data_IF_382313406075
#
_entry.id   IF_382313406075
#
_cell.length_a   1.000
_cell.length_b   1.000
_cell.length_c   1.000
_cell.angle_alpha   90.00
_cell.angle_beta   90.00
_cell.angle_gamma   90.00
#
_symmetry.space_group_name_H-M   'P 1'
#
loop_
_entity.id
_entity.type
_entity.pdbx_description
1 polymer ?
#
# COMPACT_ATOMS: atom_id res chain seq x y z
N UNK A 1 26.10 24.10 13.21
CA UNK A 1 24.80 23.66 14.42
C UNK A 1 23.75 23.02 13.37
N UNK A 2 23.68 21.57 13.52
CA UNK A 2 22.46 21.07 12.59
C UNK A 2 21.35 21.49 13.57
N UNK A 3 19.95 22.32 13.27
CA UNK A 3 19.18 22.05 12.97
C UNK A 3 18.07 21.14 13.23
N UNK A 4 17.70 20.25 14.36
CA UNK A 4 17.27 18.95 14.45
C UNK A 4 16.09 19.14 13.81
N UNK A 5 16.10 18.60 12.56
CA UNK A 5 14.46 18.28 11.64
C UNK A 5 13.74 17.92 12.97
N UNK A 6 12.13 18.41 13.04
CA UNK A 6 11.46 17.35 14.04
C UNK A 6 10.37 16.85 12.53
N UNK A 7 10.06 15.56 12.79
CA UNK A 7 9.41 15.27 11.08
C UNK A 7 8.08 14.56 12.32
N UNK A 8 6.64 15.34 11.94
CA UNK A 8 5.39 14.65 12.41
C UNK A 8 4.95 13.93 11.21
N UNK A 9 4.26 13.22 11.41
CA UNK A 9 3.51 12.28 10.61
C UNK A 9 2.33 11.84 10.20
N UNK A 10 1.18 12.51 9.71
CA UNK A 10 0.03 12.52 9.89
C UNK A 10 -0.66 11.23 9.33
N UNK A 11 -1.67 10.38 9.80
CA UNK A 11 -2.11 9.05 9.16
C UNK A 11 -3.65 8.68 9.45
N UNK A 12 -4.20 9.58 7.96
CA UNK A 12 -5.55 9.45 7.81
C UNK A 12 -6.23 7.83 8.00
N UNK A 13 -7.61 7.58 8.57
CA UNK A 13 -8.39 7.08 9.71
C UNK A 13 -8.66 5.94 7.91
N UNK A 14 -8.90 4.75 8.78
CA UNK A 14 -9.04 3.99 7.46
C UNK A 14 -10.74 4.31 6.78
N UNK A 15 -11.17 4.61 7.05
CA UNK A 15 -12.96 4.98 6.46
C UNK A 15 -12.11 6.47 5.48
N UNK A 16 -11.24 7.39 5.82
CA UNK A 16 -10.68 8.35 4.58
C UNK A 16 -10.17 8.17 3.67
N UNK A 17 -8.98 6.46 4.18
CA UNK A 17 -8.29 6.25 2.53
C UNK A 17 -9.37 5.45 1.87
N UNK A 18 -10.10 4.63 2.81
CA UNK A 18 -10.86 4.07 1.63
C UNK A 18 -12.01 4.83 0.50
N UNK A 19 -12.21 6.13 1.36
CA UNK A 19 -12.89 6.78 0.32
C UNK A 19 -12.24 7.27 -1.08
N UNK A 20 -10.82 7.31 -0.67
CA UNK A 20 -10.12 7.93 -1.81
C UNK A 20 -9.60 7.30 -2.52
N UNK A 21 -9.23 5.66 -2.20
CA UNK A 21 -8.49 4.23 -2.59
C UNK A 21 -9.86 3.69 -3.22
N UNK A 22 -10.82 3.39 -2.43
CA UNK A 22 -12.00 2.79 -2.90
C UNK A 22 -11.17 1.07 -2.60
N UNK A 23 -12.01 0.37 -2.63
CA UNK A 23 -11.99 -1.34 -2.87
C UNK A 23 -12.05 -1.97 -1.38
N UNK A 24 -10.83 -2.98 -1.25
CA UNK A 24 -10.53 -2.90 0.29
C UNK A 24 -9.25 -1.96 0.81
N UNK A 25 -8.86 -0.88 0.33
CA UNK A 25 -7.94 -0.16 0.84
C UNK A 25 -8.45 0.26 2.26
N UNK A 26 -7.51 1.01 3.17
CA UNK A 26 -6.12 0.57 3.60
C UNK A 26 -6.14 -1.49 3.45
N UNK A 27 -5.13 -2.07 3.21
CA UNK A 27 -4.70 -3.26 3.31
C UNK A 27 -4.09 -3.46 5.15
N UNK A 28 -3.64 -2.32 5.46
CA UNK A 28 -3.49 -2.40 6.77
C UNK A 28 -4.36 -1.30 7.87
N UNK A 29 -4.94 -1.36 8.55
CA UNK A 29 -5.46 -0.85 9.27
C UNK A 29 -4.97 0.59 10.34
N UNK A 30 -5.14 1.21 10.63
CA UNK A 30 -4.74 2.49 11.22
C UNK A 30 -3.78 2.18 11.95
N UNK A 31 -4.12 1.26 12.94
CA UNK A 31 -2.87 0.36 14.06
C UNK A 31 -1.71 0.14 13.52
N UNK A 32 -1.93 -0.52 12.94
CA UNK A 32 -0.70 -1.27 11.98
C UNK A 32 -0.15 -0.10 11.27
N UNK A 33 -0.66 1.00 10.66
CA UNK A 33 0.30 1.96 9.99
C UNK A 33 0.79 2.69 10.86
N UNK A 34 0.27 3.26 11.91
CA UNK A 34 0.69 3.74 12.93
C UNK A 34 2.23 2.78 13.48
N UNK A 35 1.93 1.66 14.18
CA UNK A 35 3.00 1.16 14.41
C UNK A 35 4.59 0.94 13.53
N UNK A 36 3.85 0.86 12.08
CA UNK A 36 5.10 0.73 11.39
C UNK A 36 5.67 1.91 11.12
N UNK A 37 4.88 3.52 10.62
CA UNK A 37 5.57 4.61 10.70
C UNK A 37 6.23 4.95 11.98
N UNK A 38 5.71 4.37 13.19
CA UNK A 38 6.60 5.03 14.42
C UNK A 38 7.72 3.76 14.13
N UNK A 39 8.41 2.84 13.32
CA UNK A 39 9.24 2.07 13.70
C UNK A 39 10.25 2.72 12.44
N UNK A 40 9.95 3.87 11.96
CA UNK A 40 10.62 4.72 10.76
C UNK A 40 11.32 5.62 11.48
N UNK A 41 13.42 5.28 11.30
CA UNK A 41 14.03 6.21 11.80
C UNK A 41 13.60 7.88 11.49
N UNK A 42 13.17 7.76 10.58
CA UNK A 42 13.43 9.42 10.49
C UNK A 42 11.90 10.22 11.36
N UNK A 43 11.02 9.37 11.46
CA UNK A 43 9.99 10.12 11.72
C UNK A 43 10.15 10.23 14.18
N UNK A 44 9.48 11.71 13.93
CA UNK A 44 9.37 12.01 15.55
C UNK A 44 8.17 11.63 15.90
N UNK A 45 7.13 11.91 15.37
CA UNK A 45 5.72 11.87 15.91
C UNK A 45 4.90 11.35 14.99
N UNK A 46 3.80 10.68 15.32
CA UNK A 46 2.71 10.44 14.73
C UNK A 46 1.20 10.80 14.86
N UNK A 47 0.48 11.87 13.96
CA UNK A 47 -0.65 12.02 14.03
C UNK A 47 -1.86 11.04 14.13
N UNK A 48 -2.38 10.34 14.32
CA UNK A 48 -2.92 9.65 14.59
C UNK A 48 -4.98 9.59 13.72
N UNK A 49 -5.12 9.43 13.09
CA UNK A 49 -6.61 9.81 12.33
C UNK A 49 -6.64 11.29 11.96
N UNK A 50 -5.22 11.76 11.69
CA UNK A 50 -5.25 12.81 10.57
C UNK A 50 -6.11 13.23 10.07
N UNK A 51 -6.65 14.82 9.76
CA UNK A 51 -7.48 15.25 8.68
C UNK A 51 -6.78 15.17 6.98
N UNK A 52 -8.07 14.71 6.53
CA UNK A 52 -7.47 14.72 4.86
C UNK A 52 -7.30 16.10 4.34
N UNK A 53 -7.93 16.76 5.11
CA UNK A 53 -7.32 18.96 4.33
C UNK A 53 -6.76 19.38 5.72
N UNK A 54 -5.29 19.96 5.09
CA UNK A 54 -4.79 20.59 6.49
C UNK A 54 -4.94 22.02 6.40
N UNK A 55 -5.44 22.30 7.53
CA UNK A 55 -6.44 23.76 8.06
C UNK A 55 -5.28 23.87 8.49
N UNK A 56 -5.72 26.02 9.19
CA UNK A 56 -4.58 26.57 9.83
C UNK A 56 -4.54 26.47 10.83
N UNK A 57 -5.62 25.84 11.71
CA UNK A 57 -5.62 24.99 12.91
C UNK A 57 -4.46 23.94 13.14
N UNK A 58 -4.03 23.18 12.28
CA UNK A 58 -3.53 22.20 12.63
C UNK A 58 -1.83 22.31 12.61
N UNK A 59 -2.01 23.57 11.31
CA UNK A 59 -0.63 24.14 11.04
C UNK A 59 -0.07 25.06 12.30
N UNK A 60 -0.88 25.47 13.08
CA UNK A 60 -1.30 26.43 14.32
C UNK A 60 -0.51 25.60 15.53
N UNK A 61 -1.45 24.60 15.98
CA UNK A 61 -1.22 23.52 16.47
C UNK A 61 -0.31 22.91 17.33
N UNK A 62 0.67 22.43 15.96
CA UNK A 62 1.77 21.80 15.92
C UNK A 62 2.69 22.37 15.77
N UNK A 63 2.78 23.76 15.02
CA UNK A 63 3.38 25.29 14.87
C UNK A 63 4.15 24.86 13.89
N UNK A 64 3.69 24.15 12.51
CA UNK A 64 4.42 23.49 11.29
C UNK A 64 5.00 24.44 10.62
N UNK A 65 6.66 24.36 10.53
CA UNK A 65 6.99 25.26 9.39
C UNK A 65 6.87 24.79 8.16
N UNK A 66 6.60 23.83 8.07
CA UNK A 66 6.84 23.57 6.45
C UNK A 66 5.92 22.10 6.34
N UNK A 67 4.89 22.05 5.67
CA UNK A 67 4.23 20.94 5.18
C UNK A 67 4.87 19.92 3.63
N UNK A 68 5.28 19.01 3.84
CA UNK A 68 5.77 18.18 2.72
C UNK A 68 5.05 17.04 1.82
N UNK A 69 4.38 16.87 0.71
CA UNK A 69 4.14 15.69 0.29
C UNK A 69 4.98 15.32 -1.01
N UNK A 70 4.75 13.53 -1.11
CA UNK A 70 5.90 12.78 -2.23
C UNK A 70 5.33 13.61 -3.80
N UNK A 71 6.34 12.63 -4.20
CA UNK A 71 5.55 13.36 -5.91
C UNK A 71 4.12 12.50 -6.35
N UNK A 72 3.33 11.67 -5.44
CA UNK A 72 2.21 11.28 -6.01
C UNK A 72 1.14 12.32 -6.22
N UNK A 73 0.43 11.71 -6.94
CA UNK A 73 -0.88 12.22 -7.12
C UNK A 73 -1.94 13.06 -5.88
N UNK A 74 -2.15 13.82 -5.79
CA UNK A 74 -3.22 14.25 -4.35
C UNK A 74 -4.08 14.46 -5.20
N UNK A 75 -4.91 13.64 -4.70
CA UNK A 75 -6.63 13.54 -4.75
C UNK A 75 -7.47 14.46 -4.32
N UNK A 76 -8.61 15.89 -5.00
CA UNK A 76 -9.03 16.82 -4.20
C UNK A 76 -9.70 16.00 -2.98
N UNK A 77 -10.13 16.74 -2.06
CA UNK A 77 -11.16 16.22 -0.74
C UNK A 77 -12.67 16.12 -0.81
N UNK A 78 -13.55 16.21 0.13
CA UNK A 78 -15.16 15.80 -0.39
C UNK A 78 -15.47 16.89 -1.07
N UNK A 79 -15.38 18.33 -1.25
CA UNK A 79 -15.61 19.27 -1.44
C UNK A 79 -15.14 19.59 -2.83
N UNK A 80 -14.20 18.47 -3.27
CA UNK A 80 -13.33 18.97 -4.53
C UNK A 80 -12.33 20.00 -4.52
N UNK A 81 -11.82 20.47 -3.18
CA UNK A 81 -10.87 21.31 -3.07
C UNK A 81 -9.44 20.66 -2.72
N UNK A 82 -8.26 21.53 -3.17
CA UNK A 82 -6.74 20.55 -3.02
C UNK A 82 -6.49 20.81 -1.34
N UNK A 83 -6.24 19.54 -0.77
CA UNK A 83 -6.07 19.67 0.49
C UNK A 83 -5.03 20.32 0.92
N UNK A 84 -4.01 20.52 0.45
CA UNK A 84 -2.91 21.64 0.62
C UNK A 84 -3.07 23.05 0.34
N UNK A 85 -4.48 23.89 -0.05
CA UNK A 85 -5.08 24.99 -0.30
C UNK A 85 -3.96 25.94 0.86
N UNK A 86 -4.39 25.95 2.10
CA UNK A 86 -3.90 26.56 3.18
C UNK A 86 -2.25 26.81 3.20
N UNK A 87 -1.66 25.46 3.13
CA UNK A 87 -0.20 25.02 3.40
C UNK A 87 0.52 25.83 2.28
N UNK A 88 -0.02 25.90 0.85
CA UNK A 88 0.19 26.29 -0.29
C UNK A 88 -0.03 28.14 -0.02
N UNK A 89 -1.25 28.43 0.41
CA UNK A 89 -1.46 30.20 0.39
C UNK A 89 -0.04 30.78 1.27
N UNK A 90 0.35 29.72 2.53
CA UNK A 90 1.19 30.34 3.42
C UNK A 90 2.59 30.22 2.89
N UNK A 91 3.10 30.05 1.81
CA UNK A 91 4.19 29.34 1.31
C UNK A 91 4.67 28.72 2.09
N UNK A 92 4.35 27.81 2.45
CA UNK A 92 4.84 26.24 3.66
C UNK A 92 4.71 24.83 2.50
N UNK A 93 4.42 25.31 1.80
CA UNK A 93 4.38 23.77 0.73
C UNK A 93 5.26 23.39 0.35
N UNK A 94 5.96 21.92 0.39
CA UNK A 94 6.88 21.67 -0.75
C UNK A 94 6.92 20.20 -0.73
N UNK A 95 6.96 19.89 -2.30
CA UNK A 95 6.84 18.42 -3.23
C UNK A 95 8.25 17.99 -3.27
N UNK A 96 8.59 16.72 -2.62
CA UNK A 96 10.24 16.01 -2.99
C UNK A 96 9.64 14.59 -3.30
N UNK A 97 10.70 14.78 -4.02
CA UNK A 97 11.25 12.89 -5.03
C UNK A 97 11.57 12.39 -3.98
N UNK A 98 10.42 11.43 -3.95
CA UNK A 98 11.15 9.79 -2.88
C UNK A 98 12.52 9.04 -3.91
N UNK A 99 12.33 9.41 -5.10
CA UNK A 99 13.55 8.40 -6.21
C UNK A 99 13.59 6.92 -6.39
N UNK A 100 12.31 6.43 -5.62
CA UNK A 100 11.56 4.99 -5.54
C UNK A 100 10.22 4.79 -6.46
N UNK A 101 10.01 4.26 -7.59
CA UNK A 101 8.74 3.92 -8.28
C UNK A 101 7.62 3.09 -7.15
N UNK A 102 8.67 2.32 -6.46
CA UNK A 102 7.24 1.58 -5.56
C UNK A 102 5.81 2.24 -4.86
N UNK A 103 4.85 1.52 -4.76
CA UNK A 103 4.01 1.95 -4.41
C UNK A 103 3.13 0.54 -3.88
N UNK A 104 2.60 0.82 -3.46
CA UNK A 104 1.35 -0.43 -2.49
C UNK A 104 0.48 -1.19 -3.90
N UNK A 105 0.24 -0.67 -4.78
CA UNK A 105 -0.46 -1.08 -5.73
C UNK A 105 1.18 -2.05 -6.50
N UNK A 106 2.21 -1.79 -6.97
CA UNK A 106 3.08 -2.64 -7.33
C UNK A 106 3.75 -3.82 -6.31
N UNK A 107 3.52 -3.56 -5.05
CA UNK A 107 3.65 -4.68 -3.86
C UNK A 107 2.23 -5.59 -3.94
N UNK A 108 0.99 -4.70 -3.90
CA UNK A 108 0.02 -5.95 -4.75
C UNK A 108 0.49 -6.51 -6.12
N UNK A 109 0.18 -6.66 -6.76
CA UNK A 109 0.81 -6.66 -8.49
C UNK A 109 1.84 -8.12 -7.73
N UNK A 110 2.82 -7.53 -7.06
CA UNK A 110 3.95 -8.37 -6.84
C UNK A 110 3.53 -10.22 -6.41
N UNK A 111 2.89 -9.98 -5.05
CA UNK A 111 2.18 -10.78 -4.47
C UNK A 111 1.30 -11.38 -5.62
N UNK A 112 0.45 -10.90 -6.02
CA UNK A 112 -0.77 -11.32 -7.20
C UNK A 112 -0.02 -12.57 -8.08
N UNK A 113 0.88 -11.47 -8.72
CA UNK A 113 1.69 -12.54 -10.02
C UNK A 113 2.44 -13.63 -9.32
N UNK A 114 2.80 -13.82 -8.16
CA UNK A 114 3.50 -15.07 -7.57
C UNK A 114 2.66 -15.75 -6.95
N UNK A 115 1.26 -15.51 -6.81
CA UNK A 115 0.48 -16.77 -6.45
C UNK A 115 -0.15 -17.19 -7.96
N UNK A 116 -0.15 -16.70 -8.82
CA UNK A 116 -0.97 -17.31 -10.18
C UNK A 116 0.29 -17.91 -10.68
N UNK A 117 1.51 -17.81 -10.74
CA UNK A 117 2.79 -18.52 -11.00
C UNK A 117 3.08 -19.71 -10.00
N UNK A 118 2.76 -19.83 -8.73
CA UNK A 118 2.10 -20.72 -7.62
C UNK A 118 1.24 -21.77 -8.09
N UNK A 119 0.26 -21.28 -8.24
CA UNK A 119 -1.11 -21.91 -8.90
C UNK A 119 -0.84 -22.69 -10.11
N UNK A 120 -0.61 -21.88 -11.41
CA UNK A 120 0.00 -22.49 -12.62
C UNK A 120 0.95 -24.07 -12.90
N UNK A 121 1.65 -23.64 -11.65
CA UNK A 121 3.01 -24.69 -11.48
C UNK A 121 1.88 -26.45 -10.71
N UNK A 122 1.08 -25.75 -10.08
CA UNK A 122 0.89 -27.17 -9.47
C UNK A 122 -0.61 -27.45 -10.01
N UNK A 123 -1.05 -26.85 -10.92
CA UNK A 123 -2.20 -27.21 -11.81
C UNK A 123 -1.64 -28.24 -12.75
N UNK A 124 -0.45 -27.72 -13.33
CA UNK A 124 0.25 -28.60 -14.52
C UNK A 124 0.92 -29.86 -14.01
N UNK A 125 1.23 -29.67 -12.62
CA UNK A 125 1.62 -30.96 -12.03
C UNK A 125 0.65 -31.94 -11.55
N UNK A 126 -0.68 -31.79 -11.07
CA UNK A 126 -1.86 -32.45 -11.14
C UNK A 126 -2.31 -32.91 -12.58
N UNK A 127 -2.12 -32.16 -13.48
CA UNK A 127 -2.36 -32.90 -15.03
C UNK A 127 -1.58 -33.35 -15.67
N UNK A 128 -0.31 -33.72 -15.04
CA UNK A 128 1.00 -34.68 -15.07
C UNK A 128 0.75 -35.68 -14.60
N UNK A 129 0.32 -35.94 -13.31
CA UNK A 129 0.35 -36.98 -12.09
C UNK A 129 -1.19 -37.40 -12.23
N UNK A 130 -1.92 -37.09 -12.66
CA UNK A 130 -3.07 -37.54 -13.35
C UNK A 130 -3.40 -38.56 -14.75
N UNK A 131 -2.28 -38.15 -15.64
CA UNK A 131 -2.53 -38.28 -17.22
C UNK A 131 -1.38 -40.07 -16.57
N UNK A 132 -0.42 -39.52 -15.94
CA UNK A 132 0.67 -40.61 -15.26
C UNK A 132 0.14 -41.62 -14.77
N UNK A 133 -0.72 -41.66 -14.27
CA UNK A 133 -2.04 -42.83 -13.27
C UNK A 133 -2.87 -43.39 -14.86
N UNK A 134 -3.79 -42.55 -15.37
CA UNK A 134 -4.55 -42.62 -16.53
C UNK A 134 -3.79 -43.91 -17.23
N UNK A 135 -2.57 -43.63 -17.58
CA UNK A 135 -1.84 -44.59 -18.80
C UNK A 135 -1.02 -46.00 -17.93
N UNK A 136 -1.18 -45.45 -16.44
CA UNK A 136 -0.24 -46.75 -15.73
C UNK A 136 -1.71 -47.74 -15.36
N UNK A 137 -3.15 -47.66 -15.44
CA UNK A 137 -4.25 -48.30 -15.00
C UNK A 137 -4.89 -48.93 -16.44
N UNK A 138 -4.39 -48.05 -17.43
CA UNK A 138 -5.09 -48.75 -18.78
C UNK A 138 -3.42 -49.87 -19.50
N UNK A 139 -2.16 -49.42 -18.91
CA UNK A 139 -1.10 -50.36 -19.06
C UNK A 139 -1.39 -51.85 -18.27
N UNK A 140 -2.15 -51.87 -17.24
CA UNK A 140 -2.51 -53.12 -16.11
C UNK A 140 -3.50 -53.53 -16.75
N UNK A 141 -4.96 -52.66 -17.34
CA UNK A 141 -5.87 -53.21 -17.38
C UNK A 141 -5.17 -54.24 -19.31
N UNK A 142 -4.65 -54.11 -19.91
CA UNK A 142 -4.38 -54.92 -21.00
C UNK A 142 -3.35 -55.87 -20.81
N UNK A 143 -2.39 -55.56 -19.52
CA UNK A 143 -1.63 -57.04 -19.46
C UNK A 143 -2.72 -57.99 -18.51
N UNK A 144 -3.61 -57.52 -18.10
CA UNK A 144 -4.49 -58.73 -17.89
C UNK A 144 -5.33 -59.48 -18.59
N UNK A 145 -6.02 -58.54 -19.96
CA UNK A 145 -6.52 -58.97 -20.73
C UNK A 145 -6.08 -60.26 -21.98
N UNK A 146 -4.65 -60.18 -21.45
CA UNK A 146 -3.53 -61.03 -22.41
C UNK A 146 -2.78 -62.27 -21.50
N UNK A 147 -3.71 -62.67 -20.91
CA UNK A 147 -3.46 -63.81 -19.87
C UNK A 147 -4.64 -65.07 -19.68
#
# INVERSE_FOLDING_TARGET
MYDSIYIIVGLHTDQEVNRYRGGNFPIMNLHERTLSVLSCKFVSEVVIGAPYTIDKNLISHFNVDMVVHGSTEVLPNELGEDPYTVPKDLKKFEIKLSGSEMNTGNIISRIIANRQRFEDRNHAKEIKEKAAYEAEMKRQAEQTETQ
#
